data_IF_725288885143
#
_entry.id   IF_725288885143
#
_cell.length_a   1.000
_cell.length_b   1.000
_cell.length_c   1.000
_cell.angle_alpha   90.00
_cell.angle_beta   90.00
_cell.angle_gamma   90.00
#
_symmetry.space_group_name_H-M   'P 1'
#
loop_
_entity.id
_entity.type
_entity.pdbx_description
1 polymer ?
#
# COMPACT_ATOMS: atom_id res chain seq x y z
N UNK A 1 -2.91 -35.25 -49.19
CA UNK A 1 -1.84 -35.20 -48.32
C UNK A 1 -2.00 -34.02 -47.66
N UNK A 2 -1.48 -32.58 -48.66
CA UNK A 2 -1.34 -31.37 -48.10
C UNK A 2 -2.75 -31.14 -47.67
N UNK A 3 -3.81 -31.21 -47.97
CA UNK A 3 -4.95 -30.73 -47.25
C UNK A 3 -5.15 -30.94 -45.64
N UNK A 4 -4.91 -32.65 -45.38
CA UNK A 4 -4.52 -33.05 -43.85
C UNK A 4 -3.04 -32.24 -43.40
N UNK A 5 -2.05 -32.00 -43.89
CA UNK A 5 -1.54 -31.01 -42.96
C UNK A 5 -2.21 -29.35 -42.92
N UNK A 6 -2.29 -29.19 -43.61
CA UNK A 6 -2.86 -27.39 -43.88
C UNK A 6 -4.29 -27.77 -42.90
N UNK A 7 -5.47 -28.80 -42.41
CA UNK A 7 -5.84 -28.88 -41.25
C UNK A 7 -5.46 -29.50 -39.91
N UNK A 8 -4.38 -29.66 -39.78
CA UNK A 8 -3.35 -30.02 -38.95
C UNK A 8 -2.50 -29.02 -38.33
N UNK A 9 -1.79 -27.93 -39.25
CA UNK A 9 -1.38 -26.90 -38.99
C UNK A 9 -2.55 -25.87 -38.36
N UNK A 10 -3.29 -25.58 -38.96
CA UNK A 10 -4.87 -24.67 -38.37
C UNK A 10 -5.37 -25.84 -36.81
N UNK A 11 -5.11 -26.62 -36.87
CA UNK A 11 -5.58 -26.95 -35.54
C UNK A 11 -4.42 -27.07 -34.31
N UNK A 12 -3.06 -27.35 -34.74
CA UNK A 12 -2.29 -26.92 -33.80
C UNK A 12 -2.11 -25.61 -33.90
N UNK A 13 -2.48 -24.49 -34.36
CA UNK A 13 -2.46 -22.89 -33.92
C UNK A 13 -4.17 -22.84 -32.70
N UNK A 14 -4.57 -24.13 -32.88
CA UNK A 14 -5.93 -23.95 -31.58
C UNK A 14 -5.47 -24.58 -30.89
N UNK A 15 -4.37 -25.15 -30.58
CA UNK A 15 -4.35 -25.89 -29.15
C UNK A 15 -3.50 -25.16 -28.59
N UNK A 16 -2.86 -24.30 -28.38
CA UNK A 16 -2.34 -23.14 -27.60
C UNK A 16 -4.10 -23.17 -26.41
N UNK A 17 -4.00 -23.38 -24.94
CA UNK A 17 -5.19 -23.03 -24.09
C UNK A 17 -5.67 -22.25 -24.23
N UNK A 18 -6.71 -21.72 -25.06
CA UNK A 18 -7.55 -20.40 -24.71
C UNK A 18 -7.68 -20.43 -23.24
N UNK A 19 -6.30 -20.32 -22.56
CA UNK A 19 -7.24 -18.89 -21.47
C UNK A 19 -7.56 -17.07 -22.15
N UNK A 20 -9.00 -17.91 -22.15
CA UNK A 20 -9.84 -16.18 -22.21
C UNK A 20 -9.00 -15.35 -21.59
N UNK A 21 -8.80 -14.00 -22.59
CA UNK A 21 -7.42 -13.08 -22.09
C UNK A 21 -8.67 -12.32 -20.83
N UNK A 22 -8.42 -12.28 -19.59
CA UNK A 22 -8.62 -12.26 -18.15
C UNK A 22 -9.70 -11.13 -18.47
N UNK A 23 -10.48 -10.90 -17.95
CA UNK A 23 -11.79 -9.97 -18.50
C UNK A 23 -12.00 -9.17 -17.19
N UNK A 24 -11.95 -8.09 -17.38
CA UNK A 24 -12.66 -6.90 -15.97
C UNK A 24 -14.06 -7.57 -16.16
N UNK A 25 -14.76 -8.01 -14.53
CA UNK A 25 -15.41 -8.56 -14.08
C UNK A 25 -17.02 -7.83 -14.50
N UNK A 26 -16.88 -7.18 -14.88
CA UNK A 26 -17.94 -5.92 -15.31
C UNK A 26 -18.23 -6.07 -16.84
N UNK A 27 -17.28 -6.35 -17.79
CA UNK A 27 -17.49 -6.80 -19.01
C UNK A 27 -17.95 -8.60 -19.11
N UNK A 28 -16.85 -9.52 -18.05
CA UNK A 28 -17.72 -10.40 -17.60
C UNK A 28 -19.30 -11.07 -17.30
N UNK A 29 -19.45 -9.78 -16.59
CA UNK A 29 -21.49 -9.95 -16.42
C UNK A 29 -22.11 -9.21 -17.15
N UNK A 30 -21.50 -8.51 -17.91
CA UNK A 30 -22.45 -8.00 -19.16
C UNK A 30 -22.73 -9.07 -20.32
N UNK A 31 -21.66 -10.07 -20.15
CA UNK A 31 -21.87 -10.99 -21.47
C UNK A 31 -22.53 -11.79 -20.75
N UNK A 32 -22.48 -12.59 -19.01
CA UNK A 32 -23.49 -13.28 -18.85
C UNK A 32 -24.77 -12.82 -18.83
N UNK A 33 -25.10 -11.44 -18.37
CA UNK A 33 -26.66 -11.05 -18.68
C UNK A 33 -27.22 -11.43 -19.97
N UNK A 34 -26.44 -10.92 -21.07
CA UNK A 34 -27.14 -11.33 -22.30
C UNK A 34 -27.74 -13.24 -22.63
N UNK A 35 -26.76 -13.73 -21.75
CA UNK A 35 -27.22 -15.01 -22.07
C UNK A 35 -28.35 -15.55 -21.15
N UNK A 36 -29.18 -15.87 -21.44
CA UNK A 36 -30.56 -16.73 -20.28
C UNK A 36 -30.03 -17.69 -19.63
N UNK A 37 -29.22 -18.24 -19.49
CA UNK A 37 -29.11 -19.54 -18.36
C UNK A 37 -28.12 -18.93 -17.59
N UNK A 38 -27.21 -18.34 -17.91
CA UNK A 38 -26.14 -17.47 -17.25
C UNK A 38 -26.52 -16.57 -16.29
N UNK A 39 -27.31 -16.07 -16.71
CA UNK A 39 -28.15 -14.39 -16.43
C UNK A 39 -29.11 -15.36 -15.40
N UNK A 40 -29.86 -16.52 -15.21
CA UNK A 40 -30.18 -17.15 -14.21
C UNK A 40 -29.82 -17.72 -13.02
N UNK A 41 -28.46 -18.11 -13.49
CA UNK A 41 -27.96 -18.68 -12.30
C UNK A 41 -26.88 -17.31 -11.53
N UNK A 42 -26.75 -16.40 -12.29
CA UNK A 42 -25.93 -15.58 -12.08
C UNK A 42 -27.04 -14.76 -10.69
N UNK A 43 -28.22 -14.67 -11.22
CA UNK A 43 -29.44 -14.14 -10.11
C UNK A 43 -30.00 -15.33 -8.94
N UNK A 44 -29.78 -16.31 -9.42
CA UNK A 44 -29.90 -16.99 -8.12
C UNK A 44 -28.38 -16.91 -7.46
N UNK A 45 -27.14 -16.88 -7.66
CA UNK A 45 -26.21 -16.39 -6.89
C UNK A 45 -26.03 -15.49 -6.30
N UNK A 46 -26.55 -14.07 -6.61
CA UNK A 46 -27.06 -13.34 -5.88
C UNK A 46 -27.61 -13.10 -5.03
N UNK A 47 -28.74 -14.12 -5.16
CA UNK A 47 -29.75 -14.30 -4.04
C UNK A 47 -29.01 -14.74 -2.85
N UNK A 48 -28.02 -15.94 -2.99
CA UNK A 48 -27.58 -16.91 -2.23
C UNK A 48 -26.76 -15.82 -1.31
N UNK A 49 -26.24 -14.95 -1.95
CA UNK A 49 -24.91 -14.17 -1.31
C UNK A 49 -25.85 -13.14 -0.44
N UNK A 50 -26.68 -12.82 -1.13
CA UNK A 50 -27.59 -11.97 0.25
C UNK A 50 -28.22 -12.73 1.47
N UNK A 51 -28.09 -13.63 0.93
CA UNK A 51 -29.12 -14.97 2.37
C UNK A 51 -28.10 -14.83 3.37
N UNK A 52 -26.73 -15.01 2.86
CA UNK A 52 -25.30 -15.33 3.81
C UNK A 52 -24.74 -14.39 4.63
N UNK A 53 -25.54 -13.25 3.63
CA UNK A 53 -25.09 -11.56 4.23
C UNK A 53 -26.03 -11.29 5.46
N UNK A 54 -27.46 -11.82 5.51
CA UNK A 54 -28.82 -11.38 6.31
C UNK A 54 -28.66 -12.77 6.98
N UNK A 55 -27.65 -13.57 6.72
CA UNK A 55 -27.73 -14.30 8.20
C UNK A 55 -28.98 -15.57 8.37
N UNK A 56 -29.91 -15.23 7.12
CA UNK A 56 -30.86 -15.96 6.74
C UNK A 56 -31.07 -17.76 6.55
N UNK A 57 -31.32 -17.93 7.40
CA UNK A 57 -31.09 -20.07 7.39
C UNK A 57 -32.15 -20.37 5.97
N UNK A 58 -31.69 -20.85 5.08
CA UNK A 58 -31.72 -21.43 3.70
C UNK A 58 -32.30 -22.71 4.34
N UNK A 59 -33.38 -23.24 3.52
CA UNK A 59 -33.70 -24.53 3.74
C UNK A 59 -32.84 -25.22 2.07
N UNK A 60 -33.13 -26.53 2.60
CA UNK A 60 -32.30 -27.97 1.95
C UNK A 60 -32.13 -27.37 0.48
N UNK A 61 -33.05 -26.96 -0.04
CA UNK A 61 -33.68 -27.23 -1.91
C UNK A 61 -32.73 -25.56 -2.01
N UNK A 62 -32.79 -24.54 -1.33
CA UNK A 62 -31.94 -23.54 -1.66
C UNK A 62 -30.97 -23.27 -1.17
N UNK A 63 -30.37 -24.56 -0.48
CA UNK A 63 -28.87 -24.54 -0.06
C UNK A 63 -28.51 -25.52 -1.33
N UNK A 64 -29.15 -26.44 -2.16
CA UNK A 64 -28.66 -27.65 -3.19
C UNK A 64 -28.86 -26.32 -4.54
N UNK A 65 -29.63 -25.01 -4.41
CA UNK A 65 -29.73 -24.37 -5.73
C UNK A 65 -28.54 -23.42 -5.98
N UNK A 66 -27.76 -23.05 -4.78
CA UNK A 66 -26.39 -22.16 -4.42
C UNK A 66 -25.61 -23.19 -4.72
N UNK A 67 -25.52 -24.01 -4.31
CA UNK A 67 -24.43 -24.94 -4.34
C UNK A 67 -24.13 -25.11 -5.88
N UNK A 68 -25.40 -25.39 -6.66
CA UNK A 68 -25.31 -25.66 -8.24
C UNK A 68 -25.08 -24.41 -9.36
N UNK A 69 -25.38 -23.42 -8.58
CA UNK A 69 -25.23 -22.11 -9.28
C UNK A 69 -24.01 -21.42 -9.45
N UNK A 70 -22.70 -22.04 -7.72
CA UNK A 70 -21.39 -22.01 -7.76
C UNK A 70 -21.14 -22.70 -8.93
N UNK A 71 -21.04 -24.05 -8.80
CA UNK A 71 -20.51 -25.11 -9.89
C UNK A 71 -20.72 -24.70 -11.10
N UNK A 72 -22.19 -24.27 -11.61
CA UNK A 72 -22.41 -23.93 -13.24
C UNK A 72 -21.17 -22.63 -13.39
N UNK A 73 -21.26 -21.87 -12.39
CA UNK A 73 -20.17 -20.32 -12.74
C UNK A 73 -19.27 -20.66 -12.62
N UNK A 74 -18.59 -21.55 -11.83
CA UNK A 74 -17.51 -22.20 -12.11
C UNK A 74 -16.46 -22.45 -13.12
N UNK A 75 -17.72 -22.84 -14.22
CA UNK A 75 -17.13 -23.01 -15.51
C UNK A 75 -17.12 -21.77 -16.89
N UNK A 76 -17.34 -20.49 -16.06
CA UNK A 76 -17.84 -19.27 -17.13
C UNK A 76 -16.44 -18.71 -16.74
N UNK A 77 -16.65 -17.51 -18.07
CA UNK A 77 -15.56 -16.38 -18.07
C UNK A 77 -15.47 -15.82 -16.29
N UNK A 78 -16.97 -15.86 -15.95
CA UNK A 78 -16.80 -14.67 -14.54
C UNK A 78 -16.14 -15.44 -13.13
N UNK A 79 -15.70 -16.74 -13.32
CA UNK A 79 -14.97 -16.83 -12.33
C UNK A 79 -13.77 -16.77 -12.35
N UNK A 80 -13.03 -16.81 -13.64
CA UNK A 80 -11.59 -16.26 -14.02
C UNK A 80 -11.75 -14.79 -13.90
N UNK A 81 -12.33 -13.53 -13.91
CA UNK A 81 -12.29 -12.67 -13.93
C UNK A 81 -11.96 -11.78 -12.64
N UNK A 82 -11.22 -10.62 -13.03
CA UNK A 82 -10.51 -9.64 -12.05
C UNK A 82 -11.43 -8.31 -12.34
N UNK A 83 -10.47 -7.44 -11.30
CA UNK A 83 -10.72 -6.07 -10.85
C UNK A 83 -9.25 -4.86 -11.68
N UNK A 84 -9.29 -3.94 -12.44
CA UNK A 84 -8.62 -2.96 -11.83
C UNK A 84 -7.85 -2.24 -10.93
N UNK A 85 -7.10 -2.03 -10.23
CA UNK A 85 -6.92 -0.52 -9.08
C UNK A 85 -7.11 0.22 -9.76
N UNK A 86 -7.87 1.46 -9.00
CA UNK A 86 -7.96 2.65 -9.59
C UNK A 86 -9.36 2.57 -11.11
N UNK A 87 -9.96 1.52 -11.18
CA UNK A 87 -10.96 1.94 -11.83
C UNK A 87 -12.33 2.70 -11.69
N UNK A 88 -13.32 3.03 -12.73
CA UNK A 88 -14.16 3.78 -11.75
C UNK A 88 -15.14 3.64 -11.52
N UNK A 89 -15.69 1.82 -11.65
CA UNK A 89 -16.62 1.40 -10.93
C UNK A 89 -16.29 0.36 -10.05
N UNK A 90 -14.97 0.50 -9.40
CA UNK A 90 -14.28 -0.40 -8.50
C UNK A 90 -15.33 -1.10 -7.34
N UNK A 91 -15.77 -0.47 -6.42
CA UNK A 91 -17.09 -1.26 -6.13
C UNK A 91 -18.05 -2.34 -6.29
N UNK A 92 -18.21 -2.04 -7.62
CA UNK A 92 -18.99 -3.01 -8.58
C UNK A 92 -18.30 -4.09 -8.89
N UNK A 93 -17.11 -4.21 -9.44
CA UNK A 93 -16.20 -4.84 -9.94
C UNK A 93 -15.83 -5.84 -9.27
N UNK A 94 -15.89 -5.27 -7.97
CA UNK A 94 -15.52 -6.40 -6.49
C UNK A 94 -16.95 -7.01 -6.45
N UNK A 95 -17.76 -6.40 -5.90
CA UNK A 95 -19.05 -6.86 -6.00
C UNK A 95 -19.35 -8.61 -6.77
N UNK A 96 -19.23 -8.07 -8.07
CA UNK A 96 -19.10 -9.10 -9.08
C UNK A 96 -18.47 -10.30 -8.35
N UNK A 97 -16.81 -10.19 -8.61
CA UNK A 97 -16.08 -10.99 -8.28
C UNK A 97 -16.73 -11.79 -6.45
N UNK A 98 -16.58 -10.95 -5.80
CA UNK A 98 -17.14 -11.55 -3.98
C UNK A 98 -18.38 -12.43 -4.62
N UNK A 99 -19.29 -12.02 -5.57
CA UNK A 99 -20.22 -13.23 -5.71
C UNK A 99 -20.47 -14.17 -6.45
N UNK A 100 -19.61 -14.20 -7.07
CA UNK A 100 -18.60 -15.70 -7.71
C UNK A 100 -17.77 -16.29 -7.22
N UNK A 101 -17.12 -16.02 -5.98
CA UNK A 101 -16.46 -16.72 -5.33
C UNK A 101 -16.76 -16.61 -3.88
N UNK A 102 -18.24 -16.81 -3.54
CA UNK A 102 -18.79 -16.78 -2.19
C UNK A 102 -18.15 -18.13 -1.71
N UNK A 103 -18.07 -19.57 -2.17
CA UNK A 103 -17.75 -20.28 -1.83
C UNK A 103 -16.12 -20.39 -0.74
N UNK A 104 -15.25 -19.37 -1.46
CA UNK A 104 -14.01 -19.26 -1.06
C UNK A 104 -13.74 -18.14 0.00
N UNK A 105 -14.87 -18.01 0.44
CA UNK A 105 -14.84 -17.30 1.58
C UNK A 105 -15.44 -17.59 2.94
N UNK A 106 -15.38 -18.79 2.88
CA UNK A 106 -15.79 -19.76 3.96
C UNK A 106 -14.45 -20.06 4.79
N UNK A 107 -13.27 -19.76 4.46
CA UNK A 107 -11.75 -19.81 4.94
C UNK A 107 -12.42 -18.26 5.60
N UNK A 108 -12.80 -17.75 6.85
CA UNK A 108 -13.06 -16.79 7.15
C UNK A 108 -11.71 -15.34 7.39
N UNK A 109 -10.86 -16.03 7.34
CA UNK A 109 -9.44 -15.36 7.18
C UNK A 109 -8.32 -15.65 6.08
N UNK A 110 -8.51 -16.78 5.43
CA UNK A 110 -7.66 -17.23 4.45
C UNK A 110 -8.10 -16.78 2.94
N UNK A 111 -8.22 -15.62 2.55
CA UNK A 111 -8.65 -15.04 1.01
C UNK A 111 -7.74 -15.38 0.04
N UNK A 112 -8.14 -16.78 -0.63
CA UNK A 112 -6.95 -17.55 -1.24
C UNK A 112 -6.61 -17.08 -2.51
N UNK A 113 -7.46 -15.97 -3.03
CA UNK A 113 -6.95 -15.35 -4.37
C UNK A 113 -7.50 -13.99 -4.36
N UNK A 114 -6.76 -12.84 -4.58
CA UNK A 114 -7.12 -11.66 -4.88
C UNK A 114 -7.99 -11.52 -5.43
N UNK A 115 -8.55 -10.32 -5.71
CA UNK A 115 -9.76 -9.85 -7.16
C UNK A 115 -9.05 -9.02 -7.77
N UNK A 116 -7.72 -8.74 -7.48
CA UNK A 116 -6.78 -7.12 -8.51
C UNK A 116 -5.72 -8.65 -9.66
N UNK A 117 -5.60 -7.76 -10.66
CA UNK A 117 -4.76 -8.07 -11.33
C UNK A 117 -3.35 -7.91 -10.92
N UNK A 118 -2.48 -8.89 -11.31
CA UNK A 118 -1.29 -8.60 -10.77
C UNK A 118 -0.45 -7.22 -11.62
N UNK A 119 0.05 -6.18 -11.00
CA UNK A 119 0.88 -5.13 -11.55
C UNK A 119 1.61 -5.07 -12.36
N UNK A 120 2.56 -6.80 -12.39
CA UNK A 120 3.46 -6.96 -13.34
C UNK A 120 3.01 -6.76 -14.74
N UNK A 121 1.80 -7.47 -15.06
CA UNK A 121 1.59 -7.05 -16.76
C UNK A 121 0.59 -5.40 -16.80
N UNK A 122 0.63 -4.89 -15.64
CA UNK A 122 0.02 -3.22 -16.31
C UNK A 122 1.75 -2.40 -16.39
N UNK A 123 2.23 -2.32 -17.52
CA UNK A 123 2.94 -1.66 -18.23
C UNK A 123 2.94 -0.38 -17.47
N UNK A 124 4.01 -0.46 -16.74
CA UNK A 124 4.51 1.46 -16.14
C UNK A 124 4.02 2.29 -17.12
N UNK A 125 2.64 3.03 -16.54
CA UNK A 125 2.43 4.48 -17.15
C UNK A 125 3.32 4.88 -17.18
N UNK A 126 4.41 5.65 -18.63
CA UNK A 126 4.95 6.54 -18.28
C UNK A 126 4.50 8.13 -17.41
N UNK A 127 4.80 8.06 -16.36
CA UNK A 127 5.29 8.92 -15.20
C UNK A 127 6.39 9.96 -16.34
N UNK A 128 6.69 10.86 -16.89
CA UNK A 128 7.23 11.68 -17.61
C UNK A 128 9.05 12.19 -15.84
N UNK A 129 10.25 10.82 -16.00
CA UNK A 129 11.16 10.51 -15.13
C UNK A 129 12.00 11.65 -15.39
N UNK A 130 11.45 12.20 -16.55
CA UNK A 130 12.41 13.72 -17.49
C UNK A 130 12.14 14.73 -16.21
N UNK A 131 10.63 14.84 -15.83
CA UNK A 131 10.12 15.85 -15.37
C UNK A 131 10.27 15.31 -14.04
N UNK A 132 10.21 14.71 -13.34
CA UNK A 132 10.46 14.24 -12.05
C UNK A 132 11.55 14.37 -11.70
N UNK A 133 12.74 14.13 -12.80
CA UNK A 133 14.28 14.07 -12.22
C UNK A 133 14.90 15.53 -12.18
N UNK A 134 14.03 16.10 -13.13
CA UNK A 134 14.37 17.61 -13.18
C UNK A 134 13.62 18.50 -11.82
N UNK A 135 12.98 18.12 -11.45
CA UNK A 135 12.16 18.63 -10.20
C UNK A 135 13.10 18.41 -9.13
N UNK A 136 13.54 17.02 -9.07
CA UNK A 136 14.23 16.52 -8.04
C UNK A 136 15.86 17.30 -8.18
N UNK A 137 16.47 17.16 -9.40
CA UNK A 137 17.74 18.01 -9.69
C UNK A 137 17.81 19.79 -9.26
N UNK A 138 16.75 20.07 -9.67
CA UNK A 138 15.99 21.85 -9.32
C UNK A 138 16.17 21.77 -7.99
N UNK A 139 15.96 20.45 -6.86
CA UNK A 139 15.93 21.13 -5.58
C UNK A 139 17.73 21.12 -4.81
N UNK A 140 18.46 21.10 -5.71
CA UNK A 140 20.17 21.24 -5.31
C UNK A 140 19.82 22.88 -4.51
N UNK A 141 18.69 23.68 -4.52
CA UNK A 141 19.14 24.98 -3.21
C UNK A 141 19.32 24.51 -1.65
N UNK A 142 20.49 24.69 -1.40
CA UNK A 142 20.88 24.49 0.03
C UNK A 142 21.84 23.51 0.41
N UNK A 143 23.00 23.20 0.59
CA UNK A 143 23.55 22.23 1.14
C UNK A 143 23.29 22.40 2.81
N UNK A 144 22.64 20.93 3.04
CA UNK A 144 22.18 20.86 4.59
C UNK A 144 22.04 19.25 4.54
N UNK A 145 21.69 18.47 5.78
CA UNK A 145 21.04 17.31 6.11
C UNK A 145 19.42 17.72 6.28
N UNK A 146 18.92 17.91 5.31
CA UNK A 146 17.35 18.20 4.99
C UNK A 146 16.78 17.24 5.32
N UNK A 147 15.89 16.42 6.41
CA UNK A 147 14.81 15.69 6.41
C UNK A 147 14.67 15.11 5.39
N UNK A 148 14.56 13.81 5.18
CA UNK A 148 13.67 13.17 3.74
C UNK A 148 12.72 12.91 3.64
N UNK A 149 11.86 13.02 4.96
CA UNK A 149 9.98 13.07 4.36
C UNK A 149 9.81 14.44 4.57
N UNK A 150 10.36 15.56 4.76
CA UNK A 150 10.64 16.95 4.13
C UNK A 150 10.75 17.19 2.58
N UNK A 151 11.65 16.34 2.23
CA UNK A 151 12.19 16.64 0.20
C UNK A 151 11.00 15.67 0.14
N UNK A 152 10.43 14.53 0.35
CA UNK A 152 9.24 13.96 -0.22
C UNK A 152 7.99 14.70 -0.52
N UNK A 153 7.70 15.57 0.79
CA UNK A 153 6.27 16.43 0.68
C UNK A 153 6.58 17.75 -0.43
N UNK A 154 7.98 18.08 -0.37
CA UNK A 154 8.32 19.10 -1.21
C UNK A 154 8.11 18.71 -2.93
N UNK A 155 8.54 17.90 -3.24
CA UNK A 155 8.57 17.11 -4.22
C UNK A 155 6.99 16.92 -4.74
N UNK A 156 6.26 16.46 -3.66
CA UNK A 156 4.55 16.68 -3.94
C UNK A 156 4.18 17.55 -4.06
N UNK A 157 4.68 19.12 -3.84
CA UNK A 157 4.43 20.26 -3.59
C UNK A 157 4.12 20.71 -5.03
N UNK A 158 5.31 20.55 -5.87
CA UNK A 158 5.73 20.90 -6.89
C UNK A 158 4.20 19.61 -8.29
N UNK A 159 3.77 18.92 -8.15
CA UNK A 159 2.64 18.42 -8.99
C UNK A 159 1.58 18.97 -8.39
N UNK A 160 0.74 19.67 -9.16
CA UNK A 160 -0.57 20.45 -8.72
C UNK A 160 -1.34 19.41 -8.53
N UNK A 161 -1.51 18.22 -9.10
CA UNK A 161 -2.19 17.16 -8.54
C UNK A 161 -2.13 16.19 -7.37
N UNK A 162 -0.71 16.12 -6.82
CA UNK A 162 -0.02 15.72 -5.71
C UNK A 162 -0.76 16.45 -4.85
N UNK A 163 -0.38 18.02 -4.73
CA UNK A 163 -0.65 19.01 -3.77
C UNK A 163 -1.89 19.11 -3.12
N UNK A 164 -2.83 19.11 -4.36
CA UNK A 164 -4.35 19.55 -4.01
C UNK A 164 -5.11 18.12 -3.54
N UNK A 165 -4.84 16.73 -3.95
CA UNK A 165 -5.06 16.24 -3.15
C UNK A 165 -4.81 15.48 -1.46
N UNK A 166 -3.01 15.90 -1.33
CA UNK A 166 -3.04 15.90 -0.02
C UNK A 166 -2.86 17.06 0.65
N UNK A 167 -3.19 17.85 0.20
CA UNK A 167 -4.20 18.94 1.03
C UNK A 167 -5.54 18.69 1.77
N UNK A 168 -6.53 19.03 0.41
CA UNK A 168 -7.54 18.12 0.63
C UNK A 168 -7.79 16.99 1.50
N UNK A 169 -7.33 15.50 1.38
CA UNK A 169 -7.32 14.67 2.53
C UNK A 169 -7.06 15.20 4.13
N UNK A 170 -5.94 16.22 4.09
CA UNK A 170 -5.59 16.91 5.38
C UNK A 170 -6.59 17.73 5.61
N UNK A 171 -6.97 18.02 5.28
CA UNK A 171 -8.28 19.47 5.90
C UNK A 171 -9.69 18.31 6.30
N UNK A 172 -9.47 17.33 5.39
CA UNK A 172 -10.87 16.49 6.12
C UNK A 172 -10.62 15.85 7.51
N UNK A 173 -9.42 15.24 7.44
CA UNK A 173 -8.83 14.23 8.56
C UNK A 173 -8.77 15.65 10.07
N UNK A 174 -8.42 16.74 9.63
CA UNK A 174 -7.99 17.66 10.65
C UNK A 174 -9.00 18.41 10.71
N UNK A 175 -10.39 18.75 10.42
CA UNK A 175 -11.86 19.30 10.88
C UNK A 175 -12.19 18.30 11.57
N UNK A 176 -12.32 18.60 12.35
CA UNK A 176 -13.66 18.31 14.00
C UNK A 176 -14.65 19.30 13.48
N UNK A 177 -15.70 18.68 14.18
CA UNK A 177 -17.41 18.52 13.55
C UNK A 177 -17.70 18.50 15.03
N UNK A 178 -17.66 19.91 15.06
CA UNK A 178 -18.52 20.93 16.30
C UNK A 178 -17.98 20.87 18.09
N UNK A 179 -18.35 20.54 19.03
CA UNK A 179 -17.52 20.53 20.20
C UNK A 179 -16.80 19.65 20.90
N UNK A 180 -16.50 19.05 20.63
CA UNK A 180 -15.98 17.56 20.93
C UNK A 180 -15.11 17.07 20.27
N UNK A 181 -14.03 17.25 19.64
CA UNK A 181 -12.39 16.55 19.22
C UNK A 181 -12.63 15.94 18.16
N UNK A 182 -13.51 15.22 17.73
CA UNK A 182 -13.74 14.32 16.84
C UNK A 182 -13.75 14.29 14.93
N UNK A 183 -13.00 14.22 14.05
CA UNK A 183 -12.92 13.99 13.08
C UNK A 183 -13.95 13.21 12.51
N UNK A 184 -14.18 13.90 11.22
CA UNK A 184 -14.87 12.36 10.05
C UNK A 184 -14.55 11.70 9.52
N UNK A 185 -14.07 10.22 10.60
CA UNK A 185 -12.97 9.01 9.87
C UNK A 185 -13.62 8.99 8.85
N UNK A 186 -14.64 8.75 8.35
CA UNK A 186 -15.44 8.11 6.97
C UNK A 186 -14.93 9.24 6.00
N UNK A 187 -15.26 9.93 6.18
CA UNK A 187 -14.52 11.02 5.25
C UNK A 187 -12.83 11.18 5.32
N UNK A 188 -12.64 11.10 5.88
CA UNK A 188 -11.01 10.86 5.99
C UNK A 188 -10.51 9.73 5.30
N UNK A 189 -10.91 8.61 5.89
CA UNK A 189 -10.64 7.47 4.69
C UNK A 189 -10.89 7.51 3.88
N UNK A 190 -12.09 8.71 3.06
CA UNK A 190 -12.66 7.95 1.66
C UNK A 190 -11.50 9.27 0.76
N UNK A 191 -10.72 10.22 1.79
CA UNK A 191 -9.75 11.19 1.09
C UNK A 191 -8.78 10.36 0.74
N UNK A 192 -8.50 9.59 2.08
CA UNK A 192 -6.43 8.76 2.16
C UNK A 192 -6.70 8.15 0.87
N UNK A 193 -8.17 7.30 0.83
CA UNK A 193 -8.29 6.19 -0.54
C UNK A 193 -8.15 7.12 -1.84
N UNK A 194 -8.81 7.96 -2.23
CA UNK A 194 -8.97 9.00 -3.38
C UNK A 194 -6.90 9.47 -3.26
N UNK A 195 -6.46 9.55 -2.52
CA UNK A 195 -4.93 10.48 -2.68
C UNK A 195 -4.17 9.26 -3.34
N UNK A 196 -4.25 7.92 -2.57
CA UNK A 196 -3.49 6.72 -2.67
C UNK A 196 -3.99 6.38 -4.28
N UNK A 197 -4.99 6.39 -4.39
CA UNK A 197 -5.34 5.74 -5.97
C UNK A 197 -5.45 6.81 -6.90
N UNK A 198 -5.53 8.25 -6.39
CA UNK A 198 -5.07 8.87 -7.61
C UNK A 198 -3.89 9.57 -8.08
N UNK A 199 -2.84 9.55 -6.57
CA UNK A 199 -1.45 10.37 -6.92
C UNK A 199 -0.56 9.16 -7.87
N UNK A 200 0.50 9.40 -8.46
CA UNK A 200 1.28 8.67 -8.81
C UNK A 200 1.84 7.63 -7.95
N UNK A 201 2.48 6.40 -7.73
CA UNK A 201 3.24 5.93 -7.06
C UNK A 201 4.26 6.56 -6.46
N UNK A 202 5.31 7.15 -7.56
CA UNK A 202 6.40 7.37 -7.53
C UNK A 202 6.32 8.49 -6.05
N UNK A 203 5.43 9.37 -6.18
CA UNK A 203 5.14 10.31 -5.09
C UNK A 203 4.68 10.09 -3.56
N UNK A 204 3.43 8.65 -4.07
CA UNK A 204 3.48 8.69 -2.49
C UNK A 204 3.94 7.31 -1.58
N UNK A 205 5.06 6.69 -2.31
CA UNK A 205 5.86 5.51 -2.04
C UNK A 205 7.14 6.66 -1.41
N UNK A 206 7.07 7.67 -1.91
CA UNK A 206 8.48 8.84 -0.66
C UNK A 206 8.04 9.11 -0.10
N UNK A 207 6.96 9.41 0.01
CA UNK A 207 5.87 10.29 0.65
C UNK A 207 5.91 9.23 2.30
N UNK A 208 5.44 8.04 2.37
CA UNK A 208 5.46 7.14 3.16
C UNK A 208 6.54 6.22 3.59
N UNK A 209 7.05 6.29 2.78
CA UNK A 209 8.08 5.18 2.93
C UNK A 209 9.73 5.71 2.87
N UNK A 210 9.84 7.06 3.22
CA UNK A 210 10.97 7.78 3.61
C UNK A 210 12.06 7.35 4.78
N UNK A 211 13.34 7.02 3.96
CA UNK A 211 14.16 7.00 5.33
C UNK A 211 14.15 8.48 6.16
N UNK A 212 14.81 7.89 7.98
CA UNK A 212 14.97 8.57 8.60
C UNK A 212 15.70 8.15 9.54
N UNK A 213 16.52 9.39 10.17
CA UNK A 213 17.86 9.49 10.71
C UNK A 213 17.41 10.06 12.19
N UNK A 214 16.76 10.85 12.58
CA UNK A 214 15.70 11.23 14.05
C UNK A 214 14.34 11.15 14.08
N UNK A 215 13.83 11.41 15.08
CA UNK A 215 12.43 11.38 15.45
C UNK A 215 11.70 12.44 14.91
N UNK A 216 11.86 13.93 14.44
CA UNK A 216 11.22 14.69 13.65
C UNK A 216 10.74 14.28 12.49
N UNK A 217 11.45 13.39 11.12
CA UNK A 217 11.49 12.80 10.61
C UNK A 217 10.15 11.30 10.67
N UNK A 218 10.92 10.44 11.61
CA UNK A 218 9.93 9.46 11.79
C UNK A 218 8.68 10.26 11.95
N UNK A 219 8.38 10.77 13.29
CA UNK A 219 7.23 11.67 13.40
C UNK A 219 6.58 12.26 12.11
N UNK A 220 7.07 13.29 11.15
CA UNK A 220 6.90 13.37 9.96
C UNK A 220 6.06 12.26 9.38
N UNK A 221 7.12 11.33 8.91
CA UNK A 221 6.67 9.76 8.55
C UNK A 221 4.84 9.51 8.84
N UNK A 222 5.26 9.07 10.14
CA UNK A 222 4.21 8.73 10.77
C UNK A 222 2.84 9.52 10.81
N UNK A 223 2.74 10.54 10.73
CA UNK A 223 1.78 12.09 10.82
C UNK A 223 1.51 12.00 8.95
N UNK A 224 1.69 11.23 8.04
CA UNK A 224 1.38 11.33 6.37
C UNK A 224 0.50 11.14 6.56
N UNK A 225 -0.11 10.09 6.91
CA UNK A 225 -1.96 9.86 7.12
C UNK A 225 -3.14 10.47 8.16
N UNK A 226 -2.56 11.35 8.53
CA UNK A 226 -3.04 11.95 9.93
C UNK A 226 -3.71 10.68 11.06
N UNK A 227 -2.68 10.14 12.06
CA UNK A 227 -3.22 9.15 12.34
C UNK A 227 -4.30 9.23 13.55
N UNK A 228 -3.67 10.41 14.20
CA UNK A 228 -5.13 10.93 15.42
C UNK A 228 -6.40 11.01 14.79
N UNK A 229 -6.58 11.04 13.51
CA UNK A 229 -7.87 10.48 12.64
C UNK A 229 -8.30 9.27 12.13
N UNK A 230 -6.69 9.45 11.54
CA UNK A 230 -7.42 7.60 10.64
C UNK A 230 -6.98 6.76 10.96
N UNK A 231 -5.75 6.59 12.03
CA UNK A 231 -5.45 5.21 12.78
C UNK A 231 -5.89 4.78 13.93
N UNK A 232 -5.85 5.92 15.49
CA UNK A 232 -5.66 5.72 16.76
C UNK A 232 -7.70 6.06 17.04
N UNK A 233 -7.90 5.33 18.09
CA UNK A 233 -8.97 5.45 18.83
C UNK A 233 -9.02 5.66 20.43
N UNK A 234 -9.62 6.21 20.74
CA UNK A 234 -9.59 6.48 22.48
C UNK A 234 -9.34 5.30 22.73
N UNK A 235 -9.55 3.93 22.40
CA UNK A 235 -8.95 3.04 23.02
C UNK A 235 -8.96 1.87 22.01
N UNK A 236 -7.97 1.03 22.03
CA UNK A 236 -7.89 0.05 21.21
C UNK A 236 -8.88 -1.07 21.20
N UNK A 237 -9.29 -1.51 19.95
CA UNK A 237 -10.12 -2.66 19.92
C UNK A 237 -9.30 -3.95 20.03
N UNK A 238 -10.32 -4.99 19.86
CA UNK A 238 -9.75 -6.12 19.49
C UNK A 238 -9.30 -6.90 18.23
N UNK A 239 -8.50 -7.03 17.25
CA UNK A 239 -7.72 -7.21 16.05
C UNK A 239 -9.43 -8.06 15.43
N UNK A 240 -9.95 -8.87 15.83
CA UNK A 240 -11.16 -9.37 14.95
C UNK A 240 -12.29 -8.42 14.78
N UNK A 241 -12.34 -7.63 15.59
CA UNK A 241 -13.68 -6.33 15.20
C UNK A 241 -13.25 -5.69 13.83
N UNK A 242 -11.67 -5.52 13.69
CA UNK A 242 -11.14 -4.92 12.42
C UNK A 242 -10.94 -5.83 11.75
N UNK A 243 -11.24 -7.48 11.77
CA UNK A 243 -11.52 -8.21 10.54
C UNK A 243 -12.79 -8.11 10.25
N UNK A 244 -13.70 -8.36 10.97
CA UNK A 244 -15.28 -8.45 10.47
C UNK A 244 -15.89 -6.94 10.12
N UNK A 245 -15.64 -5.95 10.71
CA UNK A 245 -15.61 -4.53 9.75
C UNK A 245 -14.66 -4.71 8.59
N UNK A 246 -13.97 -5.22 8.14
CA UNK A 246 -12.90 -5.25 7.08
C UNK A 246 -13.75 -6.58 5.82
N UNK A 247 -14.54 -7.56 6.26
CA UNK A 247 -14.96 -8.59 5.80
C UNK A 247 -16.59 -7.91 4.82
N UNK A 248 -16.95 -7.40 5.69
CA UNK A 248 -18.51 -6.56 5.52
C UNK A 248 -17.88 -5.43 4.29
N UNK A 249 -16.74 -4.49 4.19
CA UNK A 249 -16.46 -3.44 3.20
C UNK A 249 -15.80 -4.41 1.71
N UNK A 250 -16.33 -4.68 0.62
CA UNK A 250 -15.92 -4.91 -0.35
C UNK A 250 -14.51 -4.41 -1.11
N UNK A 251 -14.38 -3.48 -0.45
CA UNK A 251 -13.26 -2.44 -0.82
C UNK A 251 -12.10 -3.40 0.37
N UNK A 252 -12.31 -2.95 1.18
CA UNK A 252 -11.11 -3.97 2.27
C UNK A 252 -10.96 -4.82 2.08
N UNK A 253 -12.01 -5.78 2.10
CA UNK A 253 -12.10 -7.62 1.83
C UNK A 253 -11.04 -7.47 1.01
N UNK A 254 -11.14 -7.01 0.00
CA UNK A 254 -10.25 -6.85 -1.67
C UNK A 254 -9.01 -6.69 -1.30
N UNK A 255 -8.92 -5.38 -0.41
CA UNK A 255 -7.27 -4.69 -0.14
C UNK A 255 -6.52 -6.04 0.91
N UNK A 256 -7.62 -6.45 1.58
CA UNK A 256 -6.84 -7.53 2.59
C UNK A 256 -6.13 -8.93 1.79
N UNK A 257 -7.55 -9.41 0.82
CA UNK A 257 -6.81 -10.39 -0.10
C UNK A 257 -5.76 -10.28 -0.87
N UNK A 258 -5.45 -8.97 -1.42
CA UNK A 258 -4.66 -8.70 -1.63
C UNK A 258 -2.79 -8.32 -1.22
N UNK A 259 -2.72 -7.89 -0.07
CA UNK A 259 -2.05 -7.38 0.81
C UNK A 259 -1.71 -9.27 1.36
N UNK A 260 -2.49 -10.22 1.90
CA UNK A 260 -2.05 -11.66 2.19
C UNK A 260 -1.37 -12.24 0.33
N UNK A 261 -1.99 -12.00 -0.24
CA UNK A 261 -1.46 -12.56 -1.52
C UNK A 261 0.14 -12.00 -2.14
N UNK A 262 0.60 -10.62 -1.34
CA UNK A 262 1.90 -10.21 -1.97
C UNK A 262 2.63 -9.70 -1.06
N UNK A 263 1.90 -10.21 0.55
CA UNK A 263 3.63 -9.99 1.78
C UNK A 263 3.35 -10.80 2.29
N UNK A 264 2.91 -12.41 1.99
CA UNK A 264 3.14 -13.45 2.72
C UNK A 264 4.40 -13.52 2.55
N UNK A 265 5.35 -13.88 4.05
CA UNK A 265 6.35 -14.23 4.52
C UNK A 265 6.71 -15.90 4.04
N UNK A 266 7.58 -15.81 3.94
CA UNK A 266 8.44 -17.42 2.84
C UNK A 266 9.67 -17.66 3.81
N UNK A 267 9.58 -18.59 4.61
CA UNK A 267 10.76 -18.55 5.66
C UNK A 267 12.19 -19.07 4.33
N UNK A 268 11.56 -19.79 3.63
CA UNK A 268 13.12 -20.41 2.54
C UNK A 268 13.34 -18.90 1.28
N UNK A 269 13.23 -17.64 1.61
CA UNK A 269 13.21 -16.98 0.41
C UNK A 269 14.05 -15.96 1.55
N UNK A 270 14.97 -15.72 0.55
CA UNK A 270 16.10 -14.79 0.97
C UNK A 270 15.90 -13.26 1.47
N UNK A 271 14.99 -12.86 0.71
CA UNK A 271 13.90 -11.44 1.14
C UNK A 271 12.50 -11.32 2.34
N UNK A 272 12.47 -13.06 2.25
CA UNK A 272 11.49 -13.09 3.05
C UNK A 272 9.95 -12.96 2.12
N UNK A 273 10.08 -12.97 1.15
CA UNK A 273 8.85 -12.40 0.28
C UNK A 273 8.62 -14.27 -0.48
N UNK A 274 7.37 -14.24 -1.20
CA UNK A 274 7.10 -15.87 -1.60
C UNK A 274 7.27 -15.52 -2.92
N UNK A 275 6.97 -13.98 -3.62
CA UNK A 275 7.63 -13.61 -4.92
C UNK A 275 8.46 -13.08 -5.72
N UNK A 276 9.55 -12.47 -4.07
CA UNK A 276 10.55 -11.99 -4.68
C UNK A 276 9.92 -9.99 -4.98
N UNK A 277 8.79 -9.67 -5.06
CA UNK A 277 7.88 -8.55 -5.11
C UNK A 277 7.74 -7.52 -4.15
N UNK A 278 8.92 -6.78 -3.64
CA UNK A 278 8.84 -5.69 -3.14
C UNK A 278 7.86 -4.36 -3.34
N UNK A 279 7.68 -4.72 -4.57
CA UNK A 279 6.56 -3.42 -5.04
C UNK A 279 5.41 -3.63 -4.79
N UNK A 280 5.08 -5.10 -5.30
CA UNK A 280 3.51 -5.46 -5.36
C UNK A 280 3.19 -5.53 -4.02
N UNK A 281 4.60 -6.18 -2.60
CA UNK A 281 3.63 -5.96 -1.59
C UNK A 281 3.83 -4.54 -0.54
N UNK A 282 4.74 -3.69 -1.23
CA UNK A 282 4.17 -2.08 -0.68
C UNK A 282 2.75 -1.45 -0.70
N UNK A 283 2.77 -1.73 -2.59
CA UNK A 283 1.73 -1.48 -3.37
C UNK A 283 0.13 -2.09 -2.58
N UNK A 284 0.36 -3.49 -1.84
CA UNK A 284 -0.77 -3.97 -1.34
C UNK A 284 -0.74 -3.33 0.23
N UNK A 285 0.12 -3.14 0.66
CA UNK A 285 -0.04 -2.24 2.01
C UNK A 285 -0.18 -0.99 1.60
N UNK A 286 0.27 -0.08 0.95
CA UNK A 286 -0.74 1.06 1.02
C UNK A 286 -2.17 1.14 0.07
N UNK A 287 -2.85 0.17 -0.26
CA UNK A 287 -3.80 -0.34 -0.40
C UNK A 287 -4.75 -0.57 0.47
N UNK A 288 -4.27 -0.80 1.73
CA UNK A 288 -4.94 -1.31 2.96
C UNK A 288 -5.33 0.41 4.11
N UNK A 289 -4.39 1.84 3.37
CA UNK A 289 -4.35 2.96 3.91
C UNK A 289 -6.34 3.55 4.02
N UNK A 290 -6.57 3.85 4.80
CA UNK A 290 -8.31 4.31 4.67
C UNK A 290 -9.17 3.28 4.40
N UNK A 291 -8.93 1.92 5.30
CA UNK A 291 -9.58 1.05 5.22
C UNK A 291 -9.66 0.72 7.01
N UNK A 292 -11.10 -0.22 7.05
CA UNK A 292 -11.10 -0.71 8.45
C UNK A 292 -9.52 -0.60 8.77
N UNK A 293 -9.03 -1.81 8.35
CA UNK A 293 -7.21 -2.23 8.41
C UNK A 293 -6.46 -1.25 8.15
N UNK A 294 -6.76 -0.12 8.74
CA UNK A 294 -5.04 0.67 8.27
C UNK A 294 -4.09 0.39 8.89
N UNK A 295 -3.05 -0.09 8.31
CA UNK A 295 -2.10 0.32 9.54
C UNK A 295 -0.93 1.26 9.40
N UNK A 296 -0.16 1.55 10.13
CA UNK A 296 0.49 2.66 10.78
C UNK A 296 1.76 2.38 11.43
N UNK A 297 3.19 3.23 11.08
CA UNK A 297 4.03 3.23 12.00
C UNK A 297 3.46 3.35 13.60
N UNK A 298 4.32 2.58 14.28
CA UNK A 298 3.66 2.67 15.71
C UNK A 298 4.47 3.23 16.26
N UNK A 299 6.29 3.66 16.20
CA UNK A 299 6.82 4.76 16.53
C UNK A 299 7.09 6.04 15.92
N UNK A 300 7.52 7.01 16.10
CA UNK A 300 8.54 7.88 15.47
C UNK A 300 10.15 7.44 15.56
N UNK A 301 10.27 6.60 16.00
CA UNK A 301 11.79 5.76 15.85
C UNK A 301 12.29 4.43 15.18
N UNK A 302 10.85 3.82 15.19
CA UNK A 302 11.22 2.38 14.15
C UNK A 302 10.35 2.47 12.84
N UNK A 303 11.02 1.51 12.32
CA UNK A 303 10.63 1.36 10.77
C UNK A 303 9.19 0.40 11.19
N UNK A 304 8.30 -0.28 12.39
CA UNK A 304 7.82 -1.11 12.68
C UNK A 304 6.32 -0.43 12.24
N UNK A 305 5.43 -1.24 11.58
CA UNK A 305 3.93 -1.20 11.76
C UNK A 305 3.11 -2.24 11.98
N UNK A 306 1.77 -2.02 12.85
CA UNK A 306 0.68 -2.45 12.75
C UNK A 306 -0.75 -1.67 12.67
N UNK A 307 -1.35 -2.31 13.24
CA UNK A 307 -2.81 -2.57 13.37
C UNK A 307 -3.06 -1.37 14.46
N UNK A 308 -4.34 -0.53 14.82
CA UNK A 308 -4.71 -0.15 15.72
C UNK A 308 -5.78 -1.06 16.51
N UNK A 309 -5.20 -2.49 17.14
CA UNK A 309 -6.03 -3.09 17.70
C UNK A 309 -4.80 -4.19 19.19
N UNK A 310 -6.03 -4.56 20.08
CA UNK A 310 -4.22 -5.70 20.52
C UNK A 310 -5.33 -7.11 20.35
N UNK A 311 -4.79 -7.95 20.70
CA UNK A 311 -5.42 -9.52 20.53
C UNK A 311 -5.50 -9.95 22.19
N UNK A 312 -6.18 -9.10 23.18
CA UNK A 312 -6.73 -9.06 24.07
C UNK A 312 -8.11 -9.45 24.12
N UNK A 313 -8.75 -10.24 25.54
CA UNK A 313 -10.26 -10.82 25.51
C UNK A 313 -10.28 -11.73 24.28
N UNK A 314 -9.66 -12.36 23.46
CA UNK A 314 -9.84 -13.04 21.76
C UNK A 314 -10.55 -14.71 22.47
N UNK A 315 -10.26 -14.73 23.53
CA UNK A 315 -10.78 -15.68 23.78
C UNK A 315 -9.98 -17.10 22.98
N UNK A 316 -10.95 -18.51 22.57
CA UNK A 316 -10.41 -19.52 21.42
C UNK A 316 -10.36 -18.87 20.06
N UNK A 317 -10.51 -17.42 19.74
CA UNK A 317 -9.77 -16.77 18.80
C UNK A 317 -8.55 -16.59 18.66
N UNK A 318 -8.04 -16.60 19.92
CA UNK A 318 -6.56 -15.75 19.90
C UNK A 318 -5.27 -15.90 18.80
N UNK A 319 -5.56 -17.41 18.67
CA UNK A 319 -4.03 -17.98 17.23
C UNK A 319 -4.53 -17.30 16.22
N UNK A 320 -6.07 -16.71 16.14
CA UNK A 320 -6.08 -16.15 14.62
C UNK A 320 -6.09 -14.46 14.61
N UNK A 321 -6.72 -14.07 15.78
CA UNK A 321 -5.99 -12.69 16.17
C UNK A 321 -4.81 -12.18 16.20
N UNK A 322 -3.61 -13.30 16.69
CA UNK A 322 -2.13 -13.19 16.46
C UNK A 322 -1.91 -13.48 15.19
N UNK A 323 -2.45 -14.13 14.64
CA UNK A 323 -2.19 -14.59 12.98
C UNK A 323 -2.60 -13.01 12.23
N UNK A 324 -3.76 -12.28 12.59
CA UNK A 324 -4.22 -10.90 12.17
C UNK A 324 -2.62 -9.87 12.05
N UNK A 325 -2.40 -9.50 13.32
CA UNK A 325 -1.69 -8.47 14.00
C UNK A 325 -0.19 -9.07 13.38
N UNK A 326 0.32 -10.69 13.28
CA UNK A 326 1.75 -10.73 12.57
C UNK A 326 1.64 -10.63 11.01
N UNK A 327 0.56 -10.58 10.05
CA UNK A 327 0.77 -10.08 8.72
C UNK A 327 1.38 -8.76 8.87
N UNK A 328 1.33 -8.05 9.90
CA UNK A 328 1.86 -6.61 9.86
C UNK A 328 2.65 -6.26 10.42
N UNK A 329 2.81 -6.91 11.90
CA UNK A 329 3.94 -6.78 12.79
C UNK A 329 5.16 -8.21 12.69
N UNK A 330 6.04 -7.65 12.81
CA UNK A 330 6.91 -8.47 12.20
C UNK A 330 7.07 -9.58 11.13
N UNK A 331 6.50 -8.89 10.02
CA UNK A 331 6.72 -9.64 9.04
C UNK A 331 7.63 -9.27 7.95
N UNK A 332 9.03 -10.38 8.04
CA UNK A 332 10.47 -10.26 7.13
C UNK A 332 10.11 -9.28 6.03
N UNK A 333 8.93 -9.74 4.99
CA UNK A 333 8.51 -9.63 3.73
C UNK A 333 8.42 -8.04 3.61
N UNK A 334 7.46 -7.59 4.49
CA UNK A 334 6.88 -6.53 4.49
C UNK A 334 8.10 -5.54 5.09
N UNK A 335 8.78 -5.71 6.26
CA UNK A 335 9.85 -4.88 6.61
C UNK A 335 11.58 -4.82 5.69
N UNK A 336 11.28 -5.73 4.91
CA UNK A 336 12.19 -5.69 3.68
C UNK A 336 11.66 -5.06 2.56
N UNK A 337 10.42 -5.24 2.23
CA UNK A 337 10.24 -4.32 1.45
C UNK A 337 10.35 -3.02 1.73
N UNK A 338 9.82 -2.71 2.64
CA UNK A 338 9.85 -1.08 3.38
C UNK A 338 11.08 -0.36 3.31
N UNK A 339 12.50 -1.43 3.95
CA UNK A 339 13.67 -0.95 3.86
C UNK A 339 13.99 -0.80 2.83
N UNK A 340 13.56 -2.21 1.86
CA UNK A 340 14.24 -1.79 0.36
C UNK A 340 13.92 -0.37 -0.31
N UNK A 341 12.91 0.30 -0.24
CA UNK A 341 12.45 1.16 -0.75
C UNK A 341 12.50 2.35 0.06
N UNK A 342 12.99 2.78 1.34
CA UNK A 342 14.10 3.69 2.21
C UNK A 342 15.53 4.15 1.27
N UNK A 343 15.99 2.73 1.09
CA UNK A 343 17.18 2.49 0.32
C UNK A 343 17.25 2.72 -1.09
N UNK A 344 16.32 2.44 -1.77
CA UNK A 344 16.11 2.68 -3.07
C UNK A 344 17.22 3.46 -3.43
N UNK A 345 18.21 3.85 -3.88
CA UNK A 345 18.82 4.99 -4.78
C UNK A 345 17.93 5.13 -5.73
N UNK A 346 17.89 6.36 -6.11
CA UNK A 346 17.28 6.80 -7.50
C UNK A 346 18.45 6.81 -8.50
N UNK A 347 18.29 5.27 -8.76
CA UNK A 347 18.79 4.60 -10.02
C UNK A 347 18.42 4.76 -11.56
N UNK A 348 17.39 5.60 -11.36
CA UNK A 348 17.12 6.07 -12.90
C UNK A 348 17.89 6.95 -13.62
N UNK A 349 18.46 7.31 -13.40
CA UNK A 349 19.65 8.54 -14.06
C UNK A 349 21.00 8.16 -14.30
N UNK A 350 21.13 6.98 -14.08
CA UNK A 350 22.65 6.40 -14.52
C UNK A 350 22.53 5.50 -15.29
N UNK A 351 21.59 4.17 -15.59
CA UNK A 351 21.17 3.30 -16.42
C UNK A 351 20.85 3.97 -18.13
N UNK A 352 20.44 5.48 -18.38
CA UNK A 352 19.87 5.63 -19.22
C UNK A 352 21.19 6.67 -19.96
N UNK A 353 21.89 7.17 -19.13
CA UNK A 353 23.25 8.14 -19.57
C UNK A 353 24.36 7.35 -20.70
N UNK A 354 24.23 5.23 -19.99
CA UNK A 354 25.35 4.95 -20.62
C UNK A 354 24.65 4.33 -22.25
N UNK A 355 23.19 4.59 -22.16
CA UNK A 355 22.34 3.88 -23.18
C UNK A 355 22.82 5.21 -24.52
N UNK A 356 23.24 6.59 -24.40
CA UNK A 356 22.79 7.49 -25.03
C UNK A 356 24.88 8.33 -25.47
N UNK A 357 25.09 7.11 -25.29
CA UNK A 357 27.16 7.82 -25.67
C UNK A 357 27.84 6.81 -25.73
N UNK A 358 27.44 5.99 -26.96
CA UNK A 358 28.15 5.15 -27.29
C UNK A 358 29.09 6.04 -28.68
N UNK A 359 30.26 6.64 -29.40
CA UNK A 359 30.60 6.90 -30.28
C UNK A 359 30.18 5.98 -31.17
N UNK A 360 29.64 5.92 -32.63
CA UNK A 360 29.90 5.09 -33.67
C UNK A 360 31.25 4.82 -34.04
N UNK A 361 31.66 3.95 -33.94
CA UNK A 361 32.85 3.20 -34.30
C UNK A 361 32.92 2.06 -35.24
N UNK A 362 33.03 2.27 -36.56
CA UNK A 362 33.33 1.18 -37.74
C UNK A 362 34.24 -0.33 -37.26
N UNK A 363 33.54 -0.80 -38.11
CA UNK A 363 34.25 -2.85 -37.82
C UNK A 363 35.02 -2.78 -39.33
N UNK A 364 36.67 -2.82 -38.83
CA UNK A 364 37.54 -3.76 -39.72
C UNK A 364 38.54 -3.34 -38.39
N UNK A 365 39.39 -5.03 -38.11
CA UNK A 365 39.46 -6.04 -39.04
C UNK A 365 40.55 -6.59 -38.10
N UNK A 366 40.66 -8.22 -38.03
CA UNK A 366 42.29 -9.14 -38.20
C UNK A 366 42.89 -8.63 -36.41
N UNK A 367 42.45 -9.95 -36.60
CA UNK A 367 43.62 -10.93 -36.01
C UNK A 367 44.77 -10.59 -34.94
N UNK A 368 44.93 -11.62 -33.81
CA UNK A 368 45.73 -12.80 -33.54
C UNK A 368 47.02 -11.99 -32.65
N UNK A 369 47.23 -12.97 -31.66
CA UNK A 369 48.21 -13.27 -30.53
C UNK A 369 48.23 -13.39 -29.22
N UNK A 370 47.87 -14.01 -28.60
CA UNK A 370 48.91 -14.59 -27.30
C UNK A 370 49.42 -13.83 -26.21
N UNK A 371 49.41 -14.34 -25.17
CA UNK A 371 50.38 -14.53 -24.09
C UNK A 371 52.13 -13.49 -23.81
N UNK A 372 51.73 -13.04 -22.42
CA UNK A 372 52.42 -13.74 -21.32
C UNK A 372 52.49 -12.47 -19.95
N UNK A 373 52.84 -13.36 -19.31
CA UNK A 373 52.55 -12.87 -18.08
C UNK A 373 54.36 -12.02 -17.86
N UNK A 374 54.21 -10.99 -16.88
CA UNK A 374 55.16 -11.12 -15.60
C UNK A 374 55.69 -9.92 -15.08
N UNK A 375 55.22 -10.11 -13.61
CA UNK A 375 56.18 -9.11 -12.67
C UNK A 375 55.78 -7.40 -12.11
N UNK A 376 55.56 -7.22 -11.11
CA UNK A 376 55.97 -7.11 -9.91
C UNK A 376 56.91 -5.84 -9.75
N UNK A 377 56.07 -4.59 -9.00
CA UNK A 377 57.46 -4.32 -7.55
C UNK A 377 57.31 -3.46 -6.86
N UNK A 378 57.59 -2.71 -5.73
CA UNK A 378 57.56 -2.01 -5.02
C UNK A 378 56.65 -0.87 -5.10
N UNK A 379 55.79 -0.44 -3.68
CA UNK A 379 56.26 -0.47 -1.77
C UNK A 379 57.12 1.51 -2.23
N UNK A 380 56.65 1.96 -1.35
CA UNK A 380 57.13 3.03 -0.60
C UNK A 380 56.40 3.87 0.35
N UNK A 381 56.80 3.15 1.52
CA UNK A 381 56.10 3.99 2.89
C UNK A 381 56.90 5.31 2.91
N UNK A 382 56.20 6.56 3.49
CA UNK A 382 56.66 7.32 4.39
C UNK A 382 55.90 8.31 5.25
N UNK A 383 56.49 8.63 5.96
CA UNK A 383 56.14 8.79 7.52
C UNK A 383 56.92 10.24 7.76
N UNK A 384 56.72 11.37 8.98
CA UNK A 384 55.66 11.28 9.99
C UNK A 384 55.04 12.22 9.99
N UNK A 385 54.64 12.96 11.43
CA UNK A 385 54.51 14.28 11.89
C UNK A 385 53.36 15.10 11.55
N UNK A 386 52.03 15.13 12.22
CA UNK A 386 52.06 15.50 13.64
C UNK A 386 52.54 16.78 14.14
N UNK A 387 51.52 17.59 14.07
CA UNK A 387 52.45 19.18 14.88
C UNK A 387 51.27 19.54 16.22
N UNK A 388 51.24 20.19 17.50
CA UNK A 388 50.25 20.37 18.03
C UNK A 388 50.46 21.58 18.90
N UNK A 389 48.85 22.19 18.87
CA UNK A 389 49.02 23.21 20.10
C UNK A 389 47.65 23.46 20.56
N UNK A 390 47.54 24.16 21.84
CA UNK A 390 46.21 23.65 23.05
C UNK A 390 45.32 25.28 22.78
N UNK A 391 44.79 24.68 23.47
CA UNK A 391 43.44 25.80 24.97
C UNK A 391 43.12 27.19 23.89
N UNK A 392 41.49 27.25 24.00
CA UNK A 392 40.86 28.35 24.80
C UNK A 392 39.54 28.19 25.00
N UNK A 393 39.01 28.24 26.24
CA UNK A 393 37.73 28.42 26.59
C UNK A 393 36.79 29.00 26.28
N UNK A 394 35.35 28.41 26.29
CA UNK A 394 34.28 29.38 26.43
C UNK A 394 34.01 30.34 27.49
N UNK A 395 33.25 31.52 27.05
CA UNK A 395 31.79 31.66 28.17
C UNK A 395 30.63 31.52 26.93
N UNK A 396 29.63 31.09 27.69
CA UNK A 396 28.34 31.82 27.02
C UNK A 396 27.87 32.87 27.41
N UNK A 397 27.00 33.48 26.01
CA UNK A 397 26.16 34.86 26.31
C UNK A 397 24.62 34.90 26.45
N UNK A 398 23.57 35.07 27.09
CA UNK A 398 22.80 34.69 27.42
C UNK A 398 21.61 35.87 27.35
N UNK A 399 20.17 35.38 26.73
CA UNK A 399 18.82 36.31 27.12
C UNK A 399 17.95 35.33 27.83
N UNK A 400 17.31 35.26 28.75
CA UNK A 400 17.14 35.97 29.96
C UNK A 400 15.62 36.96 29.25
N UNK A 401 14.64 36.95 29.31
CA UNK A 401 12.93 37.24 29.75
C UNK A 401 12.67 36.62 30.82
N UNK A 402 12.28 37.01 32.22
CA UNK A 402 11.97 36.34 33.11
C UNK A 402 10.59 36.72 33.41
N UNK A 403 9.36 35.91 33.74
CA UNK A 403 8.02 36.36 34.15
C UNK A 403 7.43 35.17 34.77
N UNK A 404 7.71 34.96 36.11
CA UNK A 404 7.35 33.84 37.10
C UNK A 404 5.95 34.11 37.52
N UNK A 405 5.35 32.63 38.02
CA UNK A 405 3.79 32.81 38.40
C UNK A 405 3.63 33.44 39.78
N UNK A 406 2.30 33.82 40.00
CA UNK A 406 2.18 33.91 41.46
C UNK A 406 0.46 33.70 41.51
N UNK A 407 0.62 32.86 42.57
CA UNK A 407 -0.26 32.12 43.41
C UNK A 407 -1.05 33.12 44.63
N UNK A 408 -2.03 33.27 44.97
CA UNK A 408 -3.14 32.77 46.40
C UNK A 408 -3.85 33.51 46.02
N UNK A 409 -5.07 33.13 47.29
CA UNK A 409 -6.04 32.66 47.45
C UNK A 409 -7.40 33.06 47.89
N UNK A 410 -8.67 31.62 47.31
CA UNK A 410 -9.85 31.74 48.07
C UNK A 410 -10.45 32.85 48.41
N UNK A 411 -11.78 33.14 48.38
CA UNK A 411 -13.12 32.89 49.25
C UNK A 411 -14.80 33.46 48.26
N UNK A 412 -15.63 32.30 48.47
CA UNK A 412 -16.53 32.93 48.82
C UNK A 412 -17.62 33.25 47.84
N UNK A 413 -19.19 32.52 47.75
CA UNK A 413 -20.35 33.24 48.05
C UNK A 413 -20.42 34.26 46.83
N UNK A 414 -22.05 33.83 46.52
CA UNK A 414 -23.17 33.90 47.20
C UNK A 414 -24.33 33.72 45.81
N UNK A 415 -25.37 32.84 46.67
CA UNK A 415 -26.76 32.66 45.70
C UNK A 415 -27.54 33.75 44.83
N UNK A 416 -28.22 33.67 44.17
CA UNK A 416 -30.09 33.90 43.80
C UNK A 416 -29.67 34.40 41.90
N UNK A 417 -30.73 33.49 41.61
CA UNK A 417 -32.19 32.97 41.58
C UNK A 417 -33.10 34.54 41.05
N UNK A 418 -33.94 34.56 40.24
CA UNK A 418 -35.09 34.65 39.96
C UNK A 418 -35.58 35.15 38.53
N UNK A 419 -36.83 34.73 37.75
CA UNK A 419 -37.64 35.41 37.00
C UNK A 419 -37.16 35.63 35.69
N UNK A 420 -37.70 35.17 33.62
CA UNK A 420 -38.93 34.90 33.88
C UNK A 420 -39.37 36.62 33.02
N UNK A 421 -40.46 36.54 32.43
CA UNK A 421 -40.78 35.73 31.39
C UNK A 421 -41.03 35.87 29.86
N UNK A 422 -41.06 35.23 28.71
CA UNK A 422 -42.40 34.99 27.89
C UNK A 422 -42.56 33.42 27.02
#
# INVERSE_FOLDING_TARGET
MWLALLLGLLLSRAGDFLALPRSDCIVAEQLCLLDSICNATYRTLENCDLAKTRFIALDHDSRVRCLNAELYLGNSSLLHCKCHRRMKRQEHCLRIFWTVHSSMTDGYFNLETSPYENPAIEEHWKTDYNELAALVSGSQLAGDATNPCLKATHVCNLSKKCVRLRTEYASICTRGVGSEDTCDRRKCHRGLRNFFEKVPEDFTRRILFCPCQDELCGERRRKTIVPDCSFQYSTKPNCLWLLDSCLEDHICKSRLADFQQNCQPADMSSDGCSQHNHAACLQAYMGMIGTPMTPNYISNSSVEVSLWCTCESSGNQKEKCDQILGMFEGNKCLENAIWSQMHQKLTGLERQKDLYYSPSLSFQGDSASTSLASEMSQVAEVKTQQDTSEHSSLPMASSVYSGAAVSWPSLLLFLSLLLSPL
#
